data_IF_912060392888
#
_entry.id   IF_912060392888
#
_cell.length_a   1.000
_cell.length_b   1.000
_cell.length_c   1.000
_cell.angle_alpha   90.00
_cell.angle_beta   90.00
_cell.angle_gamma   90.00
#
_symmetry.space_group_name_H-M   'P 1'
#
loop_
_entity.id
_entity.type
_entity.pdbx_description
1 polymer ?
#
# COMPACT_ATOMS: atom_id res chain seq x y z
N UNK A 1 -3.83 15.79 -29.73
CA UNK A 1 -4.73 15.91 -28.58
C UNK A 1 -5.15 14.47 -28.44
N UNK A 2 -4.71 13.20 -28.95
CA UNK A 2 -4.58 11.88 -28.48
C UNK A 2 -3.94 11.37 -27.44
N UNK A 3 -2.70 11.82 -27.11
CA UNK A 3 -1.48 11.41 -26.25
C UNK A 3 -1.20 12.17 -25.24
N UNK A 4 -1.61 13.14 -25.11
CA UNK A 4 -1.79 13.36 -23.08
C UNK A 4 -2.72 12.70 -22.73
N UNK A 5 -4.01 12.07 -23.06
CA UNK A 5 -5.08 11.25 -22.44
C UNK A 5 -4.15 9.71 -21.63
N UNK A 6 -3.16 9.54 -22.63
CA UNK A 6 -2.80 8.04 -22.49
C UNK A 6 -1.78 7.84 -20.88
N UNK A 7 -0.89 9.53 -20.79
CA UNK A 7 0.29 9.40 -19.24
C UNK A 7 -0.74 9.57 -18.26
N UNK A 8 -1.97 10.33 -18.39
CA UNK A 8 -2.91 10.62 -17.35
C UNK A 8 -3.48 9.34 -17.05
N UNK A 9 -4.38 8.26 -17.99
CA UNK A 9 -4.29 6.83 -17.53
C UNK A 9 -3.64 6.03 -17.01
N UNK A 10 -2.40 6.05 -17.49
CA UNK A 10 -1.39 5.16 -17.13
C UNK A 10 -0.96 5.16 -15.15
N UNK A 11 -1.24 6.81 -15.15
CA UNK A 11 -1.12 7.53 -13.51
C UNK A 11 -2.36 6.92 -12.90
N UNK A 12 -3.40 7.58 -13.23
CA UNK A 12 -4.11 6.63 -12.45
C UNK A 12 -4.83 5.60 -11.80
N UNK A 13 -3.68 4.51 -12.97
CA UNK A 13 -4.33 2.97 -12.85
C UNK A 13 -3.39 2.71 -11.67
N UNK A 14 -1.93 2.72 -11.65
CA UNK A 14 -1.08 2.81 -10.51
C UNK A 14 -1.96 3.18 -8.89
N UNK A 15 -2.25 4.47 -8.99
CA UNK A 15 -2.99 5.16 -8.15
C UNK A 15 -4.50 4.45 -7.66
N UNK A 16 -5.17 3.71 -8.46
CA UNK A 16 -6.31 3.06 -8.48
C UNK A 16 -5.79 1.82 -7.95
N UNK A 17 -4.96 0.83 -8.14
CA UNK A 17 -4.50 0.04 -7.82
C UNK A 17 -3.94 -0.20 -6.39
N UNK A 18 -3.67 0.45 -5.89
CA UNK A 18 -3.09 1.06 -4.39
C UNK A 18 -4.12 1.28 -3.66
N UNK A 19 -5.45 2.08 -4.53
CA UNK A 19 -6.88 2.15 -3.95
C UNK A 19 -7.50 1.33 -3.07
N UNK A 20 -7.55 0.67 -4.60
CA UNK A 20 -8.33 -0.82 -4.75
C UNK A 20 -7.78 -2.23 -3.70
N UNK A 21 -6.51 -2.17 -3.55
CA UNK A 21 -5.52 -2.80 -2.48
C UNK A 21 -6.06 -2.23 -1.37
N UNK A 22 -6.24 -1.28 -0.72
CA UNK A 22 -6.75 -0.79 0.64
C UNK A 22 -8.18 -0.52 0.97
N UNK A 23 -8.83 -0.09 -0.28
CA UNK A 23 -9.99 1.01 -0.36
C UNK A 23 -11.71 0.20 -0.32
N UNK A 24 -11.19 -1.08 -0.73
CA UNK A 24 -12.50 -1.87 -1.24
C UNK A 24 -13.72 -2.70 -0.23
N UNK A 25 -14.23 -1.86 0.94
CA UNK A 25 -15.23 -2.24 1.91
C UNK A 25 -16.34 -1.59 2.50
N UNK A 26 -16.86 -0.55 1.70
CA UNK A 26 -18.02 -0.20 2.15
C UNK A 26 -19.74 -0.61 2.47
N UNK A 27 -19.45 -1.28 3.61
CA UNK A 27 -20.62 -0.69 4.47
C UNK A 27 -20.36 -1.20 5.91
N UNK A 28 -19.45 -2.07 6.57
CA UNK A 28 -19.03 -2.33 7.41
C UNK A 28 -18.08 -2.70 7.74
N UNK A 29 -16.94 -1.91 8.04
CA UNK A 29 -15.61 -1.65 8.14
C UNK A 29 -15.00 -3.51 9.10
N UNK A 30 -15.46 -4.34 8.99
CA UNK A 30 -14.79 -5.56 9.26
C UNK A 30 -13.45 -6.19 9.73
N UNK A 31 -12.71 -4.98 10.59
CA UNK A 31 -11.34 -5.51 11.47
C UNK A 31 -10.84 -6.89 10.57
N UNK A 32 -10.21 -7.42 10.60
CA UNK A 32 -10.35 -9.09 10.49
C UNK A 32 -8.42 -9.27 10.47
N UNK A 33 -8.22 -9.48 12.13
CA UNK A 33 -6.79 -9.55 11.91
C UNK A 33 -6.78 -11.35 12.22
N UNK A 34 -6.26 -12.17 11.46
CA UNK A 34 -5.70 -13.41 11.42
C UNK A 34 -4.19 -14.02 11.27
N UNK A 35 -4.29 -14.54 12.18
CA UNK A 35 -2.74 -14.96 12.45
C UNK A 35 -2.44 -16.73 12.64
N UNK A 36 -1.83 -17.10 11.28
CA UNK A 36 -2.02 -18.57 11.26
C UNK A 36 -0.42 -18.67 11.76
N UNK A 37 -0.26 -20.04 12.53
CA UNK A 37 0.94 -20.47 13.21
C UNK A 37 1.30 -21.73 13.61
N UNK A 38 2.05 -23.05 13.13
CA UNK A 38 2.25 -24.30 13.61
C UNK A 38 0.33 -25.14 13.27
N UNK A 39 -0.68 -24.58 12.41
CA UNK A 39 -1.47 -25.12 11.62
C UNK A 39 -2.64 -24.57 12.89
N UNK A 40 -2.68 -23.48 14.03
CA UNK A 40 -3.37 -23.06 14.56
C UNK A 40 -3.98 -21.58 13.71
N UNK A 41 -5.16 -21.09 13.35
CA UNK A 41 -5.00 -19.87 13.04
C UNK A 41 -6.03 -18.78 14.36
N UNK A 42 -5.13 -17.75 14.78
CA UNK A 42 -6.40 -17.04 15.79
C UNK A 42 -6.90 -15.94 14.87
N UNK A 43 -7.99 -16.00 14.85
CA UNK A 43 -8.88 -14.94 13.89
C UNK A 43 -9.78 -13.70 14.78
N UNK A 44 -9.50 -12.79 15.05
CA UNK A 44 -9.81 -11.80 15.73
C UNK A 44 -10.57 -10.91 15.04
N UNK A 45 -11.91 -10.71 14.88
CA UNK A 45 -13.20 -10.22 14.15
C UNK A 45 -13.35 -8.95 14.99
N UNK A 46 -12.86 -7.83 14.70
CA UNK A 46 -13.74 -6.32 15.25
C UNK A 46 -14.70 -6.21 14.32
N UNK A 47 -16.11 -5.87 14.44
CA UNK A 47 -17.18 -4.96 13.86
C UNK A 47 -17.47 -3.97 14.12
N UNK A 48 -17.22 -2.93 13.92
CA UNK A 48 -17.94 -1.64 14.38
C UNK A 48 -19.42 -1.41 13.94
N UNK A 49 -20.50 -0.91 14.80
CA UNK A 49 -21.79 -0.82 14.02
C UNK A 49 -22.16 0.78 13.38
N UNK A 50 -21.22 1.43 13.96
CA UNK A 50 -20.83 2.82 12.99
C UNK A 50 -19.58 3.42 12.31
N UNK A 51 -20.12 4.00 10.94
CA UNK A 51 -18.98 4.80 10.28
C UNK A 51 -18.90 5.83 11.10
N UNK A 52 -19.60 6.56 11.58
CA UNK A 52 -19.22 7.76 11.94
C UNK A 52 -18.05 7.67 13.16
N UNK A 53 -17.72 6.62 13.76
CA UNK A 53 -16.89 6.74 14.44
C UNK A 53 -15.16 7.05 14.56
N UNK A 54 -15.21 7.02 13.01
CA UNK A 54 -14.10 7.47 12.10
C UNK A 54 -13.67 9.53 12.54
N UNK A 55 -13.26 9.72 13.76
CA UNK A 55 -12.32 10.63 13.67
C UNK A 55 -11.13 10.11 13.53
N UNK A 56 -10.71 10.61 12.02
CA UNK A 56 -9.32 10.01 11.09
C UNK A 56 -8.13 11.12 11.58
N UNK A 57 -8.71 11.88 12.45
CA UNK A 57 -7.94 12.98 13.25
C UNK A 57 -6.54 12.42 13.94
N UNK A 58 -5.65 12.72 13.82
CA UNK A 58 -4.82 12.39 14.71
C UNK A 58 -4.27 12.89 15.92
N UNK A 59 -4.51 12.03 16.77
CA UNK A 59 -4.17 12.94 18.20
C UNK A 59 -2.95 12.85 18.33
N UNK A 60 -2.70 14.42 18.75
CA UNK A 60 -1.71 15.18 19.14
C UNK A 60 -1.62 15.49 20.85
N UNK A 61 -2.34 15.08 21.01
CA UNK A 61 -3.09 15.42 22.54
C UNK A 61 -1.39 14.51 23.77
N UNK A 62 -1.57 14.55 25.46
CA UNK A 62 -0.66 13.68 25.99
C UNK A 62 -0.87 12.22 25.72
N UNK A 63 0.22 11.36 25.54
CA UNK A 63 0.41 10.52 25.29
C UNK A 63 0.06 9.70 26.97
N UNK A 64 -0.72 9.59 27.51
CA UNK A 64 -1.14 9.49 28.93
C UNK A 64 -2.32 8.15 28.72
N UNK A 65 -2.44 7.07 29.64
CA UNK A 65 -3.93 6.59 29.77
C UNK A 65 -5.20 7.42 29.76
N UNK A 66 -5.10 8.20 30.67
CA UNK A 66 -6.32 8.96 30.98
C UNK A 66 -6.59 9.73 29.69
N UNK A 67 -5.71 10.52 29.15
CA UNK A 67 -6.19 11.23 28.05
C UNK A 67 -6.30 10.58 26.88
N UNK A 68 -5.68 9.14 26.68
CA UNK A 68 -6.10 8.48 25.50
C UNK A 68 -7.92 8.49 25.61
N UNK A 69 -8.33 8.13 27.23
CA UNK A 69 -9.81 7.03 27.21
C UNK A 69 -10.74 8.03 27.60
N UNK A 70 -10.27 9.60 27.84
CA UNK A 70 -11.09 10.69 27.70
C UNK A 70 -11.06 11.26 25.83
N UNK A 71 -10.08 11.24 24.73
CA UNK A 71 -9.91 11.18 23.42
C UNK A 71 -10.94 10.55 23.00
N UNK A 72 -10.78 8.84 23.35
CA UNK A 72 -11.29 7.24 22.45
C UNK A 72 -12.45 7.02 23.00
N UNK A 73 -12.75 7.13 24.26
CA UNK A 73 -13.61 6.08 24.53
C UNK A 73 -14.89 6.20 24.55
N UNK A 74 -15.43 7.26 24.37
CA UNK A 74 -17.01 7.69 23.80
C UNK A 74 -16.97 6.78 22.69
N UNK A 75 -16.46 7.34 21.21
CA UNK A 75 -16.20 6.46 19.99
C UNK A 75 -16.42 4.97 21.00
N UNK A 76 -15.45 4.60 21.10
CA UNK A 76 -15.21 2.96 21.52
C UNK A 76 -16.14 2.39 21.80
N UNK A 77 -16.96 2.70 22.92
CA UNK A 77 -18.36 2.26 23.60
C UNK A 77 -19.38 3.01 22.82
N UNK A 78 -19.15 3.73 22.09
CA UNK A 78 -20.88 4.02 20.92
C UNK A 78 -20.55 2.85 20.05
N UNK A 79 -19.46 2.72 19.14
CA UNK A 79 -18.99 1.29 18.22
C UNK A 79 -19.26 0.38 18.51
N UNK A 80 -19.59 -0.27 20.07
CA UNK A 80 -19.84 -1.32 20.17
C UNK A 80 -19.07 -2.74 19.81
N UNK A 81 -17.83 -2.43 19.70
CA UNK A 81 -16.85 -3.42 19.30
C UNK A 81 -17.30 -5.27 19.57
N UNK A 82 -18.55 -5.84 18.67
CA UNK A 82 -18.15 -7.02 19.08
C UNK A 82 -17.37 -7.37 18.60
N UNK A 83 -16.28 -8.16 19.55
CA UNK A 83 -14.85 -8.25 19.66
C UNK A 83 -14.80 -10.05 19.32
N UNK A 84 -15.33 -10.81 18.28
CA UNK A 84 -14.82 -12.63 18.02
C UNK A 84 -13.26 -12.89 17.86
N UNK A 85 -13.28 -13.63 18.90
CA UNK A 85 -12.28 -14.67 18.90
C UNK A 85 -12.17 -15.51 17.99
N UNK A 86 -11.65 -16.25 17.34
CA UNK A 86 -11.64 -17.49 16.78
C UNK A 86 -10.53 -18.47 16.69
N UNK A 87 -10.25 -19.34 17.51
CA UNK A 87 -8.93 -20.35 17.09
C UNK A 87 -9.42 -21.28 16.63
N UNK A 88 -9.96 -21.16 14.89
CA UNK A 88 -10.09 -22.46 14.23
C UNK A 88 -9.20 -23.80 14.40
N UNK A 89 -9.32 -25.17 15.15
CA UNK A 89 -8.70 -26.16 15.01
C UNK A 89 -8.71 -26.68 14.17
N UNK A 90 -7.41 -27.18 13.34
CA UNK A 90 -7.59 -28.24 12.70
C UNK A 90 -7.91 -29.67 12.81
N UNK A 91 -9.15 -30.02 11.58
CA UNK A 91 -9.77 -31.34 12.50
C UNK A 91 -10.91 -30.88 12.27
N UNK A 92 -12.28 -31.99 12.97
CA UNK A 92 -13.08 -31.78 12.99
C UNK A 92 -13.95 -31.43 14.21
N UNK A 93 -13.24 -30.69 14.61
CA UNK A 93 -13.22 -29.93 16.24
C UNK A 93 -14.11 -28.38 16.15
N UNK A 94 -14.55 -28.04 17.05
CA UNK A 94 -15.57 -26.66 17.19
C UNK A 94 -14.56 -25.93 17.35
N UNK A 95 -14.99 -24.83 16.83
CA UNK A 95 -14.23 -23.30 16.92
C UNK A 95 -14.38 -22.77 18.29
N UNK A 96 -13.32 -22.24 18.92
CA UNK A 96 -13.31 -21.49 20.28
C UNK A 96 -13.98 -20.46 19.98
N UNK A 97 -14.78 -20.29 20.58
CA UNK A 97 -15.32 -18.14 20.54
C UNK A 97 -15.46 -18.07 22.08
N UNK A 98 -15.18 -16.63 21.92
CA UNK A 98 -15.74 -15.83 23.42
C UNK A 98 -16.30 -14.63 22.56
N UNK A 99 -17.10 -14.27 23.34
CA UNK A 99 -18.10 -13.37 23.14
C UNK A 99 -18.26 -12.48 25.11
N UNK A 100 -17.46 -12.33 25.18
CA UNK A 100 -16.76 -11.80 26.44
C UNK A 100 -18.05 -9.81 26.24
N UNK A 101 -18.29 -9.78 27.35
CA UNK A 101 -18.54 -7.98 27.42
C UNK A 101 -17.55 -6.89 27.80
N UNK A 102 -17.71 -6.21 27.34
CA UNK A 102 -16.20 -4.77 27.86
C UNK A 102 -16.07 -4.72 29.33
N UNK A 103 -17.18 -5.29 30.23
CA UNK A 103 -17.27 -5.19 31.73
C UNK A 103 -16.50 -6.34 31.83
N UNK A 104 -16.33 -7.53 31.52
CA UNK A 104 -16.38 -8.37 32.08
C UNK A 104 -13.96 -8.81 31.52
N UNK A 105 -14.36 -8.09 30.24
CA UNK A 105 -12.46 -7.68 30.28
C UNK A 105 -12.05 -6.52 30.66
N UNK A 106 -13.13 -5.47 31.26
CA UNK A 106 -12.49 -4.49 32.26
C UNK A 106 -11.95 -4.93 33.22
N UNK A 107 -12.73 -5.98 34.17
CA UNK A 107 -12.25 -6.47 35.46
C UNK A 107 -11.09 -7.26 35.53
N UNK A 108 -10.89 -8.20 33.87
CA UNK A 108 -9.37 -8.82 33.85
C UNK A 108 -8.53 -8.29 33.25
N UNK A 109 -8.64 -7.23 32.73
CA UNK A 109 -7.76 -6.30 32.38
C UNK A 109 -8.27 -4.73 32.01
N UNK A 110 -8.17 -4.08 33.10
CA UNK A 110 -8.73 -2.79 33.10
C UNK A 110 -8.15 -1.58 32.38
N UNK A 111 -8.60 -0.83 31.51
CA UNK A 111 -8.21 0.13 30.28
C UNK A 111 -7.04 1.14 30.46
N UNK A 112 -6.99 1.41 31.84
CA UNK A 112 -6.26 2.35 32.07
C UNK A 112 -4.39 1.45 32.70
N UNK A 113 -4.90 0.49 33.09
CA UNK A 113 -3.43 -0.18 33.28
C UNK A 113 -3.00 -0.76 31.75
N UNK A 114 -4.03 -1.56 31.48
CA UNK A 114 -3.53 -1.58 30.05
C UNK A 114 -2.95 -0.82 29.24
N UNK A 115 -3.34 0.27 28.58
CA UNK A 115 -2.91 1.50 28.09
C UNK A 115 -1.77 1.89 28.40
N UNK A 116 -1.81 2.14 29.99
CA UNK A 116 -0.27 2.65 30.27
C UNK A 116 0.70 1.38 30.65
N UNK A 117 0.58 0.41 30.51
CA UNK A 117 1.72 -0.71 30.05
C UNK A 117 2.53 -0.81 28.28
N UNK A 118 1.15 -0.74 27.88
CA UNK A 118 1.47 -0.25 26.35
C UNK A 118 2.03 1.18 26.42
N UNK A 119 1.76 2.14 26.73
CA UNK A 119 2.46 3.59 26.93
C UNK A 119 3.97 3.55 27.15
N UNK A 120 4.25 2.94 28.41
CA UNK A 120 5.61 2.12 29.30
C UNK A 120 6.26 1.25 28.26
N UNK A 121 6.31 0.69 27.52
CA UNK A 121 6.56 -0.07 26.23
C UNK A 121 6.87 1.07 24.83
N UNK A 122 6.70 1.98 24.86
CA UNK A 122 6.73 2.95 23.70
C UNK A 122 6.13 2.94 22.71
N UNK A 123 5.12 2.81 23.11
CA UNK A 123 3.75 2.40 21.69
C UNK A 123 3.11 4.02 22.10
N UNK A 124 3.05 4.67 21.21
CA UNK A 124 2.37 5.77 20.33
C UNK A 124 1.19 5.48 19.72
N UNK A 125 -0.16 6.01 20.26
CA UNK A 125 -1.59 6.27 20.33
C UNK A 125 -2.24 7.35 19.40
N UNK A 126 -1.95 7.35 18.47
CA UNK A 126 -2.37 8.34 17.41
C UNK A 126 -3.37 8.59 16.73
N UNK A 127 -4.32 7.24 16.88
CA UNK A 127 -5.70 6.95 16.15
C UNK A 127 -6.50 6.33 16.87
N UNK A 128 -7.98 6.48 16.76
CA UNK A 128 -8.87 6.13 17.01
C UNK A 128 -8.52 4.11 16.75
N UNK A 129 -8.81 4.19 15.38
CA UNK A 129 -8.32 2.72 15.06
C UNK A 129 -7.16 2.00 15.76
N UNK A 130 -6.08 2.37 16.49
CA UNK A 130 -4.87 2.06 16.91
C UNK A 130 -5.02 1.75 18.72
N UNK A 131 -6.45 2.55 18.86
CA UNK A 131 -6.68 2.68 20.07
C UNK A 131 -7.82 1.29 20.34
N UNK A 132 -8.56 1.50 19.07
CA UNK A 132 -9.56 0.15 19.56
C UNK A 132 -8.78 -1.15 19.15
N UNK A 133 -8.43 -1.26 18.39
CA UNK A 133 -7.05 -2.62 17.73
C UNK A 133 -6.32 -2.93 19.29
N UNK A 134 -5.62 -2.06 19.63
CA UNK A 134 -4.83 -2.19 21.40
C UNK A 134 -5.78 -2.47 22.48
N UNK A 135 -6.85 -2.25 22.57
CA UNK A 135 -7.98 -2.85 23.59
C UNK A 135 -8.42 -3.69 22.92
N UNK A 136 -9.41 -4.40 21.37
CA UNK A 136 -9.02 -5.75 21.53
C UNK A 136 -8.03 -6.68 21.75
N UNK A 137 -6.99 -6.83 21.86
CA UNK A 137 -6.06 -7.60 22.37
C UNK A 137 -6.57 -7.90 23.46
N UNK A 138 -7.41 -7.53 24.57
CA UNK A 138 -7.19 -7.86 26.27
C UNK A 138 -8.75 -8.73 25.76
N UNK A 139 -9.17 -8.73 24.98
CA UNK A 139 -10.09 -9.98 24.43
C UNK A 139 -9.25 -11.44 23.75
N UNK A 140 -7.96 -11.17 23.04
CA UNK A 140 -7.52 -12.35 22.89
C UNK A 140 -6.76 -13.06 24.09
N UNK A 141 -6.36 -11.61 25.05
CA UNK A 141 -5.46 -12.48 26.51
C UNK A 141 -6.20 -13.01 27.18
N UNK A 142 -7.73 -12.76 27.05
CA UNK A 142 -8.52 -13.27 28.18
C UNK A 142 -9.00 -14.74 27.49
N UNK A 143 -9.20 -14.61 26.53
CA UNK A 143 -9.51 -15.86 25.35
C UNK A 143 -8.30 -17.46 25.72
N UNK A 144 -6.91 -16.28 25.38
CA UNK A 144 -5.96 -17.13 25.54
C UNK A 144 -5.77 -17.50 27.27
N UNK A 145 -5.43 -16.91 28.21
CA UNK A 145 -5.69 -16.98 29.73
C UNK A 145 -6.67 -18.42 30.34
N UNK A 146 -8.17 -18.56 29.41
CA UNK A 146 -9.05 -19.33 29.70
C UNK A 146 -8.69 -20.21 29.21
N UNK A 147 -7.80 -20.77 28.17
CA UNK A 147 -7.56 -21.82 27.74
C UNK A 147 -5.96 -22.17 27.55
N UNK A 148 -5.83 -23.00 28.74
CA UNK A 148 -4.39 -23.51 28.94
C UNK A 148 -3.56 -23.80 27.80
N UNK A 149 -4.54 -24.90 27.18
CA UNK A 149 -3.46 -25.60 25.99
C UNK A 149 -3.38 -25.04 24.66
N UNK A 150 -4.16 -23.71 24.31
CA UNK A 150 -3.42 -22.72 23.22
C UNK A 150 -2.40 -21.96 23.52
N UNK A 151 -2.19 -21.24 24.79
CA UNK A 151 -0.89 -20.35 25.26
C UNK A 151 0.59 -21.55 25.26
N UNK A 152 0.50 -22.51 26.06
CA UNK A 152 1.28 -23.55 26.12
C UNK A 152 1.76 -24.50 24.51
N UNK A 153 0.54 -23.76 24.12
CA UNK A 153 1.04 -25.03 22.47
C UNK A 153 2.32 -24.17 21.81
N UNK A 154 2.66 -22.83 21.93
CA UNK A 154 3.44 -21.88 21.18
C UNK A 154 2.58 -21.32 20.37
N UNK A 155 1.24 -21.13 20.51
CA UNK A 155 0.73 -20.28 19.76
C UNK A 155 1.18 -18.80 19.07
N UNK A 156 1.03 -18.59 18.00
CA UNK A 156 1.14 -17.07 17.79
C UNK A 156 2.76 -16.62 17.39
N UNK A 157 4.07 -17.75 17.52
CA UNK A 157 5.34 -18.11 17.50
C UNK A 157 5.69 -17.40 18.69
N UNK A 158 5.00 -17.10 20.07
CA UNK A 158 5.57 -17.35 20.72
C UNK A 158 6.53 -18.96 21.24
N UNK A 159 7.30 -19.08 21.79
CA UNK A 159 7.76 -20.21 22.75
C UNK A 159 6.96 -20.33 23.56
N UNK A 160 6.83 -21.90 24.52
CA UNK A 160 6.31 -22.64 24.83
C UNK A 160 6.44 -21.94 26.30
N UNK A 161 5.57 -21.93 26.94
CA UNK A 161 5.82 -20.86 28.64
C UNK A 161 5.35 -22.26 29.56
N UNK A 162 5.87 -22.13 30.41
CA UNK A 162 5.22 -22.90 31.68
C UNK A 162 4.23 -22.34 32.41
N UNK A 163 4.03 -20.79 32.90
CA UNK A 163 3.11 -19.82 32.98
C UNK A 163 2.72 -19.34 32.58
N UNK A 164 1.63 -18.57 33.41
CA UNK A 164 0.14 -17.27 32.77
C UNK A 164 1.74 -15.98 32.45
N UNK A 165 2.34 -15.62 33.52
CA UNK A 165 3.04 -14.47 33.06
C UNK A 165 3.61 -14.18 32.17
N UNK A 166 4.80 -15.11 32.28
CA UNK A 166 5.43 -15.00 31.03
C UNK A 166 5.16 -15.58 29.83
N UNK A 167 4.01 -16.02 29.68
CA UNK A 167 3.39 -16.12 28.06
C UNK A 167 2.54 -14.51 27.98
N UNK A 168 1.90 -13.91 29.12
CA UNK A 168 1.75 -12.78 28.40
C UNK A 168 2.62 -11.75 28.33
N UNK A 169 3.79 -11.68 29.05
CA UNK A 169 4.54 -10.82 28.87
C UNK A 169 5.31 -11.00 27.30
N UNK A 170 6.26 -12.26 26.90
CA UNK A 170 5.83 -12.45 25.78
C UNK A 170 5.25 -12.41 24.63
N UNK A 171 3.61 -12.89 24.68
CA UNK A 171 2.65 -11.85 23.84
C UNK A 171 2.59 -10.54 23.83
N UNK A 172 2.66 -9.97 24.66
CA UNK A 172 3.09 -8.28 24.65
C UNK A 172 4.65 -7.78 23.72
N UNK A 173 5.65 -8.44 23.72
CA UNK A 173 7.06 -8.22 23.29
C UNK A 173 6.90 -8.92 22.01
N UNK A 174 6.50 -9.91 21.58
CA UNK A 174 6.65 -10.90 20.19
C UNK A 174 5.71 -10.43 19.26
N UNK A 175 4.51 -9.97 19.44
CA UNK A 175 3.11 -10.03 18.53
C UNK A 175 2.77 -8.45 18.17
N UNK A 176 3.12 -7.65 18.90
CA UNK A 176 2.67 -6.49 19.21
C UNK A 176 3.34 -4.90 18.49
N UNK A 177 3.64 -4.98 19.14
CA UNK A 177 5.12 -3.94 18.54
C UNK A 177 5.94 -4.05 17.51
N UNK A 178 6.45 -5.66 16.67
CA UNK A 178 6.78 -5.39 15.46
C UNK A 178 5.65 -5.55 14.23
N UNK A 179 4.12 -5.73 14.65
CA UNK A 179 3.94 -5.88 13.82
C UNK A 179 3.26 -4.19 13.76
N UNK A 180 3.02 -3.49 14.38
CA UNK A 180 2.74 -2.08 14.40
C UNK A 180 3.57 -1.56 14.18
N UNK A 181 5.11 -1.17 14.25
CA UNK A 181 5.85 -0.32 13.89
C UNK A 181 6.02 -1.08 12.12
N UNK A 182 5.76 -2.21 12.03
CA UNK A 182 6.31 -2.75 10.69
C UNK A 182 5.15 -1.92 8.93
N UNK A 183 3.78 -1.80 10.20
CA UNK A 183 2.70 -1.36 9.22
C UNK A 183 2.72 0.71 9.21
N UNK A 184 3.63 1.05 10.42
CA UNK A 184 4.23 2.11 10.33
C UNK A 184 5.04 2.63 9.14
N UNK A 185 5.78 1.84 9.13
CA UNK A 185 7.19 2.06 8.58
C UNK A 185 6.58 1.69 6.88
N UNK A 186 5.36 1.16 6.82
CA UNK A 186 5.17 0.70 5.79
C UNK A 186 3.86 1.73 5.03
N UNK A 187 3.10 2.47 6.03
CA UNK A 187 2.49 3.99 6.00
C UNK A 187 2.96 5.07 5.71
N UNK A 188 4.27 4.83 6.46
CA UNK A 188 5.31 6.35 6.20
C UNK A 188 6.08 5.82 4.70
N UNK A 189 6.31 4.19 4.34
CA UNK A 189 6.75 4.28 3.20
C UNK A 189 5.96 4.72 1.74
N UNK A 190 4.65 4.29 2.06
CA UNK A 190 3.53 4.70 0.90
C UNK A 190 3.56 6.37 1.01
N UNK A 191 3.39 7.09 2.03
CA UNK A 191 3.36 8.60 2.35
C UNK A 191 4.76 9.13 1.32
N UNK A 192 5.52 8.67 1.49
CA UNK A 192 6.93 9.21 1.18
C UNK A 192 6.89 8.80 -0.68
N UNK A 193 7.02 7.48 -0.89
CA UNK A 193 6.55 7.28 -2.63
C UNK A 193 5.27 8.08 -3.35
N UNK A 194 4.08 8.46 -2.05
CA UNK A 194 3.01 9.18 -2.67
C UNK A 194 4.04 10.90 -3.18
N UNK A 195 4.57 11.26 -1.85
CA UNK A 195 5.07 12.41 -2.10
C UNK A 195 6.39 12.36 -3.41
N UNK A 196 6.91 11.45 -3.48
CA UNK A 196 7.99 11.73 -4.39
C UNK A 196 6.90 11.09 -6.25
N UNK A 197 5.76 11.24 -5.87
CA UNK A 197 5.07 10.74 -7.94
C UNK A 197 4.31 11.87 -7.90
N UNK A 198 3.98 12.81 -6.60
CA UNK A 198 3.15 14.17 -7.00
C UNK A 198 4.52 14.88 -7.30
N UNK A 199 5.72 14.75 -6.63
CA UNK A 199 7.07 15.85 -7.12
C UNK A 199 7.35 15.38 -8.86
N UNK A 200 7.11 14.43 -9.15
CA UNK A 200 7.53 13.70 -10.12
C UNK A 200 6.37 14.46 -11.47
N UNK A 201 5.26 14.48 -11.32
CA UNK A 201 4.23 15.41 -11.48
C UNK A 201 4.36 16.69 -12.07
N UNK A 202 4.74 17.38 -11.17
CA UNK A 202 5.53 18.90 -10.88
C UNK A 202 6.59 19.26 -11.99
N UNK A 203 7.09 18.37 -12.11
CA UNK A 203 8.07 18.37 -13.07
C UNK A 203 7.88 18.24 -14.36
N UNK A 204 6.51 17.16 -14.49
CA UNK A 204 6.38 17.48 -16.17
C UNK A 204 6.19 18.94 -16.26
N UNK A 205 6.31 19.79 -17.28
CA UNK A 205 6.11 20.98 -17.59
C UNK A 205 5.27 21.28 -17.76
N UNK A 206 4.30 21.88 -17.04
CA UNK A 206 2.50 22.24 -17.38
C UNK A 206 2.97 23.04 -19.00
N UNK A 207 2.22 22.04 -19.99
CA UNK A 207 2.43 22.17 -21.02
C UNK A 207 1.86 23.60 -21.70
N UNK A 208 2.85 24.75 -21.68
CA UNK A 208 2.13 25.80 -21.91
C UNK A 208 1.43 25.74 -22.91
N UNK A 209 0.25 26.23 -22.99
CA UNK A 209 -0.89 26.88 -23.97
C UNK A 209 0.28 27.90 -25.58
N UNK A 210 1.36 27.10 -25.13
CA UNK A 210 2.31 28.30 -26.49
C UNK A 210 2.47 27.39 -27.82
N UNK A 211 1.62 27.07 -28.19
CA UNK A 211 2.07 27.03 -29.83
C UNK A 211 0.30 28.03 -30.65
N UNK A 212 0.75 29.36 -30.60
CA UNK A 212 0.02 29.91 -31.85
C UNK A 212 0.85 29.44 -32.69
N UNK A 213 -0.05 28.72 -33.76
CA UNK A 213 0.70 27.90 -34.95
C UNK A 213 1.61 28.46 -35.47
N UNK A 214 3.51 27.87 -35.71
CA UNK A 214 3.91 28.39 -36.79
C UNK A 214 4.63 26.88 -37.53
N UNK A 215 5.00 27.44 -38.34
CA UNK A 215 5.56 26.27 -39.48
C UNK A 215 7.02 25.98 -38.89
N UNK A 216 6.72 24.68 -38.38
CA UNK A 216 7.89 23.97 -37.67
C UNK A 216 8.54 22.87 -38.10
N UNK A 217 9.92 23.20 -37.91
CA UNK A 217 10.85 22.13 -39.03
C UNK A 217 10.97 20.50 -38.69
N UNK A 218 11.40 19.66 -39.37
CA UNK A 218 11.58 18.34 -38.81
C UNK A 218 12.35 18.37 -37.23
N UNK A 219 11.28 17.89 -35.99
CA UNK A 219 11.57 17.89 -34.65
C UNK A 219 12.40 16.47 -34.61
N UNK A 220 13.66 16.43 -33.97
CA UNK A 220 14.39 15.05 -34.06
C UNK A 220 13.55 14.30 -33.11
N UNK A 221 13.71 13.00 -32.66
CA UNK A 221 12.76 11.88 -31.85
C UNK A 221 13.42 12.54 -30.59
N UNK A 222 12.44 12.79 -29.50
CA UNK A 222 12.63 13.13 -28.04
C UNK A 222 12.92 11.43 -27.61
N UNK A 223 14.09 11.41 -26.79
CA UNK A 223 14.67 10.07 -26.41
C UNK A 223 14.33 10.33 -24.77
N UNK A 224 13.84 8.94 -24.53
CA UNK A 224 13.45 8.19 -23.32
C UNK A 224 14.37 8.80 -22.21
N UNK A 225 13.79 10.14 -21.02
CA UNK A 225 15.11 10.24 -20.44
C UNK A 225 15.96 9.11 -19.45
N UNK A 226 17.01 9.65 -19.50
CA UNK A 226 17.97 8.02 -18.90
C UNK A 226 17.69 7.95 -17.64
N UNK A 227 17.29 8.53 -16.72
CA UNK A 227 17.33 8.52 -15.10
C UNK A 227 15.82 7.86 -15.30
N UNK A 228 14.67 7.79 -16.33
CA UNK A 228 13.69 6.77 -15.96
C UNK A 228 13.82 5.37 -16.31
N UNK A 229 15.10 5.36 -17.18
CA UNK A 229 15.15 3.61 -17.51
C UNK A 229 16.44 3.24 -16.28
N UNK A 230 17.07 4.25 -15.78
CA UNK A 230 17.80 4.00 -14.44
C UNK A 230 16.38 3.44 -13.28
N UNK A 231 15.94 4.51 -12.94
CA UNK A 231 14.42 3.87 -11.98
C UNK A 231 14.23 2.53 -12.11
N UNK A 232 13.84 2.13 -12.76
CA UNK A 232 13.21 0.67 -13.54
C UNK A 232 14.50 -0.27 -12.84
N UNK A 233 15.80 -0.29 -13.56
CA UNK A 233 16.78 -0.98 -13.55
C UNK A 233 16.77 -0.95 -12.04
N UNK A 234 16.86 0.45 -10.84
CA UNK A 234 16.77 0.07 -9.64
C UNK A 234 15.64 -0.30 -8.64
N UNK A 235 14.71 -0.41 -9.61
CA UNK A 235 13.42 -1.62 -8.67
C UNK A 235 13.60 -2.51 -8.47
N UNK A 236 14.01 -2.77 -10.37
CA UNK A 236 14.69 -4.56 -10.58
C UNK A 236 15.72 -5.23 -9.75
N UNK A 237 16.99 -4.43 -9.37
CA UNK A 237 17.62 -4.91 -8.76
C UNK A 237 17.77 -4.76 -7.07
N UNK A 238 16.54 -4.07 -6.99
CA UNK A 238 15.81 -4.01 -5.30
C UNK A 238 14.78 -5.19 -5.24
N UNK A 239 13.91 -5.13 -6.45
CA UNK A 239 13.39 -6.94 -6.43
C UNK A 239 14.30 -8.16 -5.94
N UNK A 240 15.39 -8.15 -6.83
CA UNK A 240 16.42 -9.28 -7.17
C UNK A 240 16.98 -9.54 -5.36
N UNK A 241 17.64 -8.21 -4.73
CA UNK A 241 18.36 -8.18 -3.34
C UNK A 241 17.11 -8.57 -2.93
N UNK A 242 16.04 -8.60 -2.68
CA UNK A 242 15.03 -9.21 -1.72
C UNK A 242 14.39 -10.43 -1.84
N UNK A 243 14.80 -11.23 -3.21
CA UNK A 243 14.80 -12.76 -3.65
C UNK A 243 16.07 -13.10 -3.31
N UNK A 244 17.59 -12.76 -3.32
CA UNK A 244 18.54 -12.91 -2.75
C UNK A 244 18.35 -13.43 -1.28
N UNK A 245 17.79 -12.48 -0.26
CA UNK A 245 17.76 -12.01 0.92
C UNK A 245 16.33 -13.19 1.25
N UNK A 246 15.81 -13.71 0.73
CA UNK A 246 14.89 -14.65 0.85
C UNK A 246 15.39 -16.28 0.99
N UNK A 247 16.17 -16.45 -0.12
CA UNK A 247 16.52 -17.55 -0.84
C UNK A 247 18.01 -17.68 -0.59
N UNK A 248 18.72 -16.44 0.80
CA UNK A 248 19.96 -17.18 1.56
C UNK A 248 19.75 -16.92 2.92
N UNK A 249 18.55 -17.14 3.24
CA UNK A 249 18.24 -17.49 4.67
C UNK A 249 18.50 -16.32 5.41
N UNK A 250 19.00 -15.41 5.23
CA UNK A 250 19.45 -14.76 6.16
C UNK A 250 19.32 -13.87 6.91
N UNK A 251 17.17 -14.10 7.04
CA UNK A 251 16.14 -13.52 6.92
C UNK A 251 15.80 -14.60 8.03
N UNK A 252 16.33 -14.76 9.35
CA UNK A 252 16.59 -15.66 10.24
C UNK A 252 15.49 -16.85 10.55
N UNK A 253 15.97 -18.21 10.61
CA UNK A 253 15.55 -19.13 10.89
C UNK A 253 14.60 -20.02 11.88
N UNK A 254 13.48 -19.65 11.45
CA UNK A 254 12.69 -20.38 12.79
C UNK A 254 11.02 -20.76 12.17
N UNK A 255 11.00 -20.65 11.05
CA UNK A 255 9.58 -21.15 10.55
C UNK A 255 9.48 -21.73 9.07
N UNK A 256 9.68 -23.65 9.49
CA UNK A 256 10.16 -24.49 8.08
C UNK A 256 8.40 -24.86 7.58
N UNK A 257 7.69 -24.71 7.75
CA UNK A 257 6.64 -25.02 7.00
C UNK A 257 5.58 -24.26 6.53
N UNK A 258 4.99 -23.04 7.35
CA UNK A 258 4.45 -21.79 6.89
C UNK A 258 5.64 -20.88 5.43
N UNK A 259 6.82 -21.11 5.47
CA UNK A 259 7.86 -20.30 4.62
C UNK A 259 6.84 -20.99 2.79
N UNK A 260 6.76 -22.08 2.47
CA UNK A 260 6.59 -22.39 1.42
C UNK A 260 5.16 -21.79 0.94
N UNK A 261 3.67 -21.84 1.65
CA UNK A 261 2.62 -21.13 1.15
C UNK A 261 2.93 -19.32 1.11
N UNK A 262 3.34 -19.16 1.67
CA UNK A 262 3.69 -17.49 1.84
C UNK A 262 4.49 -17.27 0.87
N UNK A 263 5.89 -17.62 0.79
CA UNK A 263 7.13 -17.75 -0.73
C UNK A 263 5.91 -18.07 -1.90
N UNK A 264 5.18 -18.85 -1.83
CA UNK A 264 4.58 -19.31 -3.32
C UNK A 264 3.33 -18.07 -3.40
N UNK A 265 2.82 -17.77 -2.58
CA UNK A 265 2.40 -15.99 -2.24
C UNK A 265 2.95 -14.71 -2.61
N UNK A 266 4.09 -14.86 -2.65
CA UNK A 266 5.18 -13.74 -2.43
C UNK A 266 5.36 -13.88 -4.55
N UNK A 267 5.82 -15.23 -4.87
CA UNK A 267 6.29 -15.28 -5.92
C UNK A 267 5.22 -14.83 -6.91
N UNK A 268 3.97 -15.82 -6.53
CA UNK A 268 2.90 -15.76 -7.72
C UNK A 268 2.11 -13.98 -7.37
N UNK A 269 2.53 -13.05 -6.56
CA UNK A 269 2.13 -11.78 -6.65
C UNK A 269 3.42 -10.73 -7.23
N UNK A 270 4.58 -11.04 -7.34
CA UNK A 270 6.17 -10.84 -8.25
C UNK A 270 5.37 -11.26 -9.85
N UNK A 271 4.63 -12.70 -10.31
CA UNK A 271 4.70 -12.58 -11.35
C UNK A 271 3.67 -11.44 -12.20
N UNK A 272 2.71 -11.71 -11.16
CA UNK A 272 1.11 -10.79 -11.86
C UNK A 272 2.06 -9.61 -12.29
N UNK A 273 2.92 -8.71 -10.69
CA UNK A 273 2.80 -7.59 -10.97
C UNK A 273 4.23 -7.23 -12.25
N UNK A 274 4.90 -8.35 -12.87
CA UNK A 274 5.87 -8.51 -13.47
C UNK A 274 4.78 -8.76 -15.34
N UNK A 275 3.51 -9.68 -14.50
CA UNK A 275 2.87 -9.51 -15.68
C UNK A 275 1.97 -8.00 -16.47
N UNK A 276 1.57 -7.40 -14.96
CA UNK A 276 0.91 -6.06 -15.27
C UNK A 276 2.50 -5.24 -16.10
N UNK A 277 3.21 -5.11 -15.92
CA UNK A 277 4.16 -4.24 -16.56
C UNK A 277 4.45 -4.34 -17.82
N UNK A 278 4.81 -5.93 -18.16
CA UNK A 278 4.91 -6.09 -19.29
C UNK A 278 3.23 -5.52 -20.42
N UNK A 279 2.76 -5.87 -19.59
CA UNK A 279 1.27 -5.50 -20.54
C UNK A 279 1.04 -3.84 -20.40
N UNK A 280 1.64 -3.23 -19.95
CA UNK A 280 2.18 -1.76 -19.56
C UNK A 280 3.00 -0.84 -20.84
N UNK A 281 4.11 -1.71 -20.81
CA UNK A 281 5.29 -1.82 -21.29
C UNK A 281 4.49 -1.98 -23.33
N UNK A 282 3.84 -3.07 -23.76
CA UNK A 282 3.41 -3.37 -24.34
C UNK A 282 2.29 -2.51 -25.06
N UNK A 283 1.86 -1.71 -23.84
CA UNK A 283 0.52 -0.46 -24.51
C UNK A 283 1.18 0.78 -24.56
N UNK A 284 2.67 0.85 -24.19
CA UNK A 284 3.19 2.33 -24.66
C UNK A 284 3.81 2.09 -25.82
N UNK A 285 4.31 1.09 -26.25
CA UNK A 285 5.12 0.08 -27.61
C UNK A 285 3.71 0.71 -28.15
N UNK A 286 2.31 0.09 -28.44
CA UNK A 286 1.05 0.25 -29.51
C UNK A 286 1.23 1.88 -29.32
N UNK A 287 1.51 2.46 -28.16
CA UNK A 287 0.92 4.54 -28.24
C UNK A 287 2.22 4.91 -29.03
N UNK A 288 3.23 4.82 -28.70
CA UNK A 288 4.45 5.02 -29.82
C UNK A 288 4.24 4.80 -31.12
N UNK A 289 3.58 3.85 -31.33
CA UNK A 289 3.18 3.79 -33.14
C UNK A 289 2.18 4.25 -33.64
N UNK A 290 1.34 4.08 -32.39
CA UNK A 290 0.28 5.38 -33.04
C UNK A 290 0.32 6.79 -33.27
N UNK A 291 1.38 6.99 -32.41
CA UNK A 291 1.98 8.96 -32.76
C UNK A 291 2.99 9.03 -34.21
N UNK A 292 3.90 7.81 -34.18
CA UNK A 292 4.47 7.52 -35.47
C UNK A 292 3.83 7.93 -36.65
N UNK A 293 2.52 6.79 -36.90
CA UNK A 293 1.55 7.01 -37.42
C UNK A 293 0.82 8.53 -37.81
N UNK A 294 0.56 8.89 -36.36
CA UNK A 294 -0.23 10.25 -36.62
C UNK A 294 0.94 11.12 -37.41
N UNK A 295 1.82 10.97 -37.26
CA UNK A 295 2.86 12.16 -37.47
C UNK A 295 3.28 12.00 -38.68
N UNK A 296 3.31 10.73 -39.91
CA UNK A 296 3.51 10.67 -40.50
C UNK A 296 1.94 11.16 -41.77
N UNK A 297 0.94 10.91 -41.04
CA UNK A 297 -0.04 11.44 -41.80
C UNK A 297 -0.15 12.61 -42.04
N UNK A 298 0.18 13.44 -40.77
CA UNK A 298 0.07 14.92 -40.99
C UNK A 298 1.30 15.36 -41.55
N UNK A 299 2.59 14.73 -42.01
CA UNK A 299 3.46 15.06 -42.92
C UNK A 299 3.03 15.12 -44.70
N UNK A 300 2.47 13.95 -44.53
CA UNK A 300 1.38 13.59 -45.83
C UNK A 300 0.76 14.91 -45.89
N UNK A 301 -0.11 15.35 -45.49
CA UNK A 301 -1.33 16.42 -45.55
C UNK A 301 -0.35 17.37 -45.85
N UNK A 302 0.75 17.78 -45.19
CA UNK A 302 1.40 18.84 -45.56
C UNK A 302 1.80 18.88 -46.79
N UNK A 303 2.44 18.22 -46.94
CA UNK A 303 3.02 17.88 -48.78
C UNK A 303 1.76 17.71 -49.80
N UNK A 304 0.76 17.58 -49.77
CA UNK A 304 -0.71 17.79 -49.85
C UNK A 304 -1.25 18.96 -50.31
N UNK A 305 -1.05 19.66 -49.52
CA UNK A 305 -1.58 21.29 -49.47
C UNK A 305 -0.02 22.63 -49.40
N UNK A 306 0.82 22.02 -49.75
CA UNK A 306 1.60 22.79 -49.89
C UNK A 306 1.66 22.86 -51.06
N UNK A 307 1.01 24.70 -51.64
CA UNK A 307 1.27 24.50 -53.27
C UNK A 307 2.54 24.92 -54.07
N UNK A 308 2.70 23.92 -55.50
CA UNK A 308 3.54 23.69 -56.23
C UNK A 308 4.31 25.23 -56.48
N UNK A 309 5.57 24.88 -55.88
CA UNK A 309 6.77 26.40 -55.97
C UNK A 309 6.70 26.26 -57.45
N UNK A 310 5.95 27.36 -57.33
CA UNK A 310 6.12 27.74 -59.35
C UNK A 310 8.06 27.96 -59.13
N UNK A 311 8.64 27.48 -59.69
CA UNK A 311 9.42 27.91 -60.03
C UNK A 311 9.83 29.39 -60.74
N UNK A 312 9.87 30.49 -60.31
CA UNK A 312 9.82 31.97 -60.96
C UNK A 312 11.24 31.53 -61.77
N UNK A 313 11.20 31.23 -63.07
CA UNK A 313 12.58 31.86 -63.78
C UNK A 313 12.82 33.12 -63.41
N UNK A 314 13.94 33.33 -63.38
CA UNK A 314 14.92 34.76 -63.16
C UNK A 314 14.74 35.23 -64.91
N UNK A 315 13.65 36.10 -65.05
CA UNK A 315 13.47 36.78 -66.47
C UNK A 315 15.02 37.79 -66.10
N UNK A 316 15.93 37.64 -67.25
CA UNK A 316 17.19 38.03 -67.21
C UNK A 316 16.42 39.16 -67.85
N UNK A 317 16.34 40.24 -67.35
CA UNK A 317 16.51 41.67 -67.78
C UNK A 317 17.63 41.99 -68.58
N UNK A 318 17.71 41.83 -70.29
CA UNK A 318 18.63 42.35 -70.48
C UNK A 318 19.43 44.15 -70.54
N UNK A 319 20.01 44.90 -69.77
CA UNK A 319 20.32 46.38 -70.01
C UNK A 319 21.18 46.01 -71.21
N UNK A 320 20.51 46.90 -72.35
CA UNK A 320 20.76 47.73 -73.43
C UNK A 320 20.35 48.99 -72.98
N UNK A 321 21.47 49.47 -73.05
CA UNK A 321 21.34 51.17 -72.65
C UNK A 321 22.60 52.25 -73.24
N UNK A 322 22.76 51.82 -74.28
CA UNK A 322 23.71 52.99 -75.41
C UNK A 322 24.01 54.47 -74.57
N UNK A 323 25.02 55.18 -74.59
CA UNK A 323 24.83 56.64 -74.76
C UNK A 323 26.58 56.77 -74.87
#
# INVERSE_FOLDING_TARGET
MRHQNVWLTLSFFSVFAVVLFCGGQANAETWSYSHTHNGFTLSEVLKFESPDARTTEHYEGPQTAAALMAAFDAAYTEARPKTTVTVPRQGKRADIKSEWTEAEIDARYPRAEWLQMLLDKGITITRFGDYAMYLSKRHTLALLKDNPKLWKSGILGIPRTKDWHTFKEAYLNNGWLVHHERIREAEASVAAAKEQVERALELIPAVPDLFPTPAMPTMPAVPVPPHLLQEVDEIEQLIERFKEALESGKIAPDIGVARDGQLTRAKARVERAKQQLKRAEAQVERSQRQLKRAQEALERERKRTSPPSHKREPKQDSKEGTL
#
